data_IF_644139804480
#
_entry.id   IF_644139804480
#
_cell.length_a   1.000
_cell.length_b   1.000
_cell.length_c   1.000
_cell.angle_alpha   90.00
_cell.angle_beta   90.00
_cell.angle_gamma   90.00
#
_symmetry.space_group_name_H-M   'P 1'
#
loop_
_entity.id
_entity.type
_entity.pdbx_description
1 polymer ?
#
# COMPACT_ATOMS: atom_id res chain seq x y z
N UNK A 1 20.62 25.63 6.24
CA UNK A 1 19.90 24.96 7.80
C UNK A 1 18.60 25.60 8.01
N UNK A 2 17.83 26.48 6.97
CA UNK A 2 16.69 26.62 7.59
C UNK A 2 15.28 26.49 6.90
N UNK A 3 15.29 25.34 5.68
CA UNK A 3 14.47 24.77 5.61
C UNK A 3 13.88 23.47 6.37
N UNK A 4 14.13 22.99 6.75
CA UNK A 4 13.78 21.92 8.15
C UNK A 4 12.71 22.06 8.62
N UNK A 5 13.29 23.77 8.99
CA UNK A 5 11.62 24.61 10.26
C UNK A 5 10.53 24.72 9.24
N UNK A 6 10.64 25.77 8.08
CA UNK A 6 10.07 25.84 7.44
C UNK A 6 8.82 24.53 7.04
N UNK A 7 9.50 23.82 6.55
CA UNK A 7 8.19 22.86 5.91
C UNK A 7 7.44 22.10 6.68
N UNK A 8 8.72 21.77 8.32
CA UNK A 8 7.74 21.21 9.18
C UNK A 8 6.47 22.15 9.95
N UNK A 9 6.51 23.26 9.78
CA UNK A 9 6.04 24.35 10.32
C UNK A 9 4.59 23.99 8.97
N UNK A 10 5.26 24.19 8.13
CA UNK A 10 3.70 24.18 6.88
C UNK A 10 2.90 23.03 6.88
N UNK A 11 3.62 21.36 6.92
CA UNK A 11 3.36 20.68 6.92
C UNK A 11 2.21 20.26 8.23
N UNK A 12 2.94 20.94 9.08
CA UNK A 12 2.17 20.95 10.49
C UNK A 12 0.59 21.57 10.22
N UNK A 13 0.11 23.03 9.54
CA UNK A 13 -0.34 23.05 9.78
C UNK A 13 -1.91 22.82 8.65
N UNK A 14 -0.96 22.31 7.97
CA UNK A 14 -1.72 21.66 6.82
C UNK A 14 -2.58 20.28 7.45
N UNK A 15 -1.84 19.59 7.85
CA UNK A 15 -2.17 18.24 8.88
C UNK A 15 -3.36 18.52 9.53
N UNK A 16 -3.14 20.05 10.16
CA UNK A 16 -4.37 20.45 11.48
C UNK A 16 -5.17 20.81 10.68
N UNK A 17 -5.43 21.50 9.66
CA UNK A 17 -6.66 21.72 8.57
C UNK A 17 -7.48 20.32 7.88
N UNK A 18 -6.60 19.62 7.77
CA UNK A 18 -7.29 18.11 7.25
C UNK A 18 -7.40 17.64 8.64
N UNK A 19 -7.39 17.15 10.12
CA UNK A 19 -7.79 17.12 11.15
C UNK A 19 -9.38 17.39 11.56
N UNK A 20 -10.00 18.30 10.47
CA UNK A 20 -11.04 19.14 10.34
C UNK A 20 -11.91 18.17 9.31
N UNK A 21 -11.61 17.73 8.48
CA UNK A 21 -11.71 16.99 7.31
C UNK A 21 -12.83 15.74 7.98
N UNK A 22 -14.32 15.86 7.84
CA UNK A 22 -14.84 14.73 8.09
C UNK A 22 -14.40 13.88 6.93
N UNK A 23 -14.56 12.18 7.43
CA UNK A 23 -13.74 11.34 6.02
C UNK A 23 -15.52 10.49 6.17
N UNK A 24 -15.26 9.91 5.32
CA UNK A 24 -16.90 8.98 4.73
C UNK A 24 -16.30 7.64 6.12
N UNK A 25 -17.24 6.99 6.76
CA UNK A 25 -17.12 5.87 7.22
C UNK A 25 -17.00 4.56 6.14
N UNK A 26 -16.85 3.49 6.72
CA UNK A 26 -16.28 2.60 5.73
C UNK A 26 -17.17 1.99 4.60
N UNK A 27 -18.79 2.12 5.41
CA UNK A 27 -19.69 1.16 4.91
C UNK A 27 -20.33 2.82 3.72
N UNK A 28 -19.87 4.14 3.48
CA UNK A 28 -19.96 4.83 2.59
C UNK A 28 -19.11 4.78 1.42
N UNK A 29 -17.73 4.24 1.71
CA UNK A 29 -16.92 4.19 0.92
C UNK A 29 -17.51 3.16 -0.16
N UNK A 30 -18.16 3.46 -1.28
CA UNK A 30 -18.61 2.36 -2.38
C UNK A 30 -17.36 2.32 -3.37
N UNK A 31 -16.25 2.55 -2.97
CA UNK A 31 -15.24 2.31 -4.53
C UNK A 31 -14.69 0.85 -4.53
N UNK A 32 -14.47 0.08 -5.53
CA UNK A 32 -13.61 -1.05 -6.00
C UNK A 32 -12.72 -0.87 -5.53
N UNK A 33 -11.80 -1.47 -4.79
CA UNK A 33 -10.25 -1.83 -4.65
C UNK A 33 -10.00 -3.42 -4.50
N UNK A 34 -8.80 -3.37 -5.65
CA UNK A 34 -7.65 -4.50 -5.96
C UNK A 34 -6.67 -4.56 -5.03
N UNK A 35 -6.35 -5.60 -4.36
CA UNK A 35 -5.20 -5.84 -3.99
C UNK A 35 -4.18 -6.74 -5.04
N UNK A 36 -2.97 -6.10 -4.96
CA UNK A 36 -1.59 -6.72 -5.48
C UNK A 36 -1.01 -6.51 -5.05
N UNK A 37 -0.16 -7.86 -5.40
CA UNK A 37 1.41 -8.56 -4.79
C UNK A 37 2.19 -9.17 -5.97
N UNK A 38 3.81 -8.46 -5.74
CA UNK A 38 4.80 -9.35 -6.82
C UNK A 38 5.27 -9.93 -5.34
N UNK A 39 5.55 -11.33 -5.96
CA UNK A 39 6.24 -12.40 -4.71
C UNK A 39 6.97 -13.32 -5.84
N UNK A 40 8.20 -13.48 -4.82
CA UNK A 40 10.04 -14.08 -5.37
C UNK A 40 10.25 -14.80 -3.98
N UNK A 41 10.47 -15.68 -4.14
CA UNK A 41 10.75 -16.79 -3.15
C UNK A 41 10.57 -16.49 -2.06
N UNK A 42 8.97 -15.66 -1.61
CA UNK A 42 8.44 -15.47 -0.20
C UNK A 42 7.50 -16.70 0.39
N UNK A 43 7.72 -18.17 -0.01
CA UNK A 43 7.45 -18.76 1.02
C UNK A 43 7.13 -19.01 2.41
N UNK A 44 7.82 -18.23 3.17
CA UNK A 44 7.93 -18.37 5.11
C UNK A 44 7.02 -17.65 4.95
N UNK A 45 6.48 -16.69 4.57
CA UNK A 45 5.97 -15.26 4.73
C UNK A 45 4.10 -15.18 3.94
N UNK A 46 4.10 -15.18 2.50
CA UNK A 46 3.07 -14.83 1.74
C UNK A 46 1.92 -15.14 2.46
N UNK A 47 1.67 -16.56 2.64
CA UNK A 47 0.54 -17.05 3.59
C UNK A 47 0.15 -16.18 4.87
N UNK A 48 0.87 -15.63 5.75
CA UNK A 48 0.73 -14.58 6.51
C UNK A 48 0.22 -13.09 5.97
N UNK A 49 0.71 -12.67 5.33
CA UNK A 49 1.16 -11.73 4.35
C UNK A 49 -1.07 -11.65 3.56
N UNK A 50 -1.12 -12.82 3.44
CA UNK A 50 -2.32 -12.94 2.47
C UNK A 50 -3.67 -13.02 3.64
N UNK A 51 -3.21 -13.77 4.72
CA UNK A 51 -4.51 -13.79 5.63
C UNK A 51 -4.18 -12.22 6.40
N UNK A 52 -3.88 -11.38 6.61
CA UNK A 52 -3.70 -10.05 7.18
C UNK A 52 -4.44 -9.08 6.35
N UNK A 53 -4.19 -9.56 4.67
CA UNK A 53 -5.51 -8.74 3.87
C UNK A 53 -6.50 -9.06 3.90
N UNK A 54 -6.59 -10.46 4.22
CA UNK A 54 -8.06 -10.80 3.89
C UNK A 54 -9.17 -10.56 4.97
N UNK A 55 -8.56 -10.58 6.68
CA UNK A 55 -9.22 -9.47 7.25
C UNK A 55 -9.30 -8.00 7.43
N UNK A 56 -9.15 -7.46 6.22
CA UNK A 56 -9.59 -6.24 6.02
C UNK A 56 -10.96 -5.69 6.39
N UNK A 57 -11.22 -4.72 6.71
CA UNK A 57 -12.51 -4.35 7.14
C UNK A 57 -13.40 -3.13 6.34
N UNK A 58 -12.25 -3.59 5.20
CA UNK A 58 -12.58 -3.17 3.45
C UNK A 58 -13.04 -4.08 2.68
N UNK A 59 -14.07 -4.14 2.00
CA UNK A 59 -14.33 -5.16 1.41
C UNK A 59 -13.51 -5.13 -0.25
N UNK A 60 -12.46 -5.65 -0.29
CA UNK A 60 -11.46 -5.83 -0.76
C UNK A 60 -12.25 -7.10 -2.17
N UNK A 61 -11.89 -6.52 -3.20
CA UNK A 61 -12.31 -6.86 -4.44
C UNK A 61 -12.10 -8.56 -4.92
N UNK A 62 -10.84 -8.48 -4.57
CA UNK A 62 -10.02 -9.23 -4.89
C UNK A 62 -8.36 -9.28 -4.10
N UNK A 63 -7.40 -10.09 -4.29
CA UNK A 63 -6.14 -10.27 -3.79
C UNK A 63 -5.36 -11.03 -5.06
N UNK A 64 -4.07 -10.20 -5.96
CA UNK A 64 -3.85 -10.81 -6.97
C UNK A 64 -2.27 -10.82 -6.33
N UNK A 65 -2.07 -11.97 -6.39
CA UNK A 65 -0.52 -12.47 -5.92
C UNK A 65 0.29 -12.99 -7.59
N UNK A 66 1.19 -12.19 -8.33
CA UNK A 66 2.32 -11.83 -9.04
C UNK A 66 3.01 -12.96 -8.34
N UNK A 67 3.41 -14.12 -8.94
CA UNK A 67 4.87 -15.10 -8.31
C UNK A 67 5.74 -14.25 -9.68
N UNK A 68 6.84 -13.73 -9.49
CA UNK A 68 7.47 -13.80 -10.32
C UNK A 68 9.02 -14.86 -10.52
N UNK A 69 8.46 -16.09 -10.66
CA UNK A 69 9.24 -17.05 -11.24
C UNK A 69 9.87 -17.79 -10.10
N UNK A 70 9.16 -17.75 -9.08
CA UNK A 70 9.49 -18.37 -7.64
C UNK A 70 10.20 -19.88 -7.72
N UNK A 71 11.22 -20.60 -7.17
CA UNK A 71 11.42 -21.28 -7.13
C UNK A 71 11.45 -22.51 -6.13
N UNK A 72 11.04 -22.09 -4.85
CA UNK A 72 10.26 -22.52 -3.36
C UNK A 72 8.75 -22.57 -3.36
N UNK A 73 8.82 -22.94 -2.22
CA UNK A 73 7.26 -23.64 -1.74
C UNK A 73 6.44 -21.74 -1.86
N UNK A 74 6.62 -20.88 -2.56
CA UNK A 74 5.80 -20.07 -2.30
C UNK A 74 4.25 -20.14 -3.11
N UNK A 75 4.32 -20.32 -4.87
CA UNK A 75 3.19 -20.59 -5.35
C UNK A 75 2.39 -21.93 -4.53
N UNK A 76 2.37 -22.88 -4.01
CA UNK A 76 1.98 -23.82 -2.91
C UNK A 76 1.56 -22.81 -1.59
N UNK A 77 1.96 -22.47 -1.10
CA UNK A 77 1.47 -21.86 0.12
C UNK A 77 0.23 -20.45 -0.55
N UNK A 78 0.39 -19.65 -1.45
CA UNK A 78 -0.88 -18.81 -2.72
C UNK A 78 -1.74 -20.41 -2.22
N UNK A 79 -2.09 -20.91 -3.11
CA UNK A 79 -2.61 -22.05 -3.39
C UNK A 79 -3.51 -22.82 -2.54
N UNK A 80 -2.90 -22.99 -0.97
CA UNK A 80 -3.45 -23.13 -0.07
C UNK A 80 -4.76 -22.14 0.77
N UNK A 81 -3.83 -20.76 0.35
CA UNK A 81 -5.07 -19.78 1.18
C UNK A 81 -6.06 -19.71 -0.23
N UNK A 82 -5.92 -19.57 -1.68
CA UNK A 82 -6.84 -19.38 -2.46
C UNK A 82 -7.77 -20.28 -1.92
N UNK A 83 -7.67 -21.80 -1.68
CA UNK A 83 -8.27 -22.69 -1.63
C UNK A 83 -9.53 -22.88 -0.59
N UNK A 84 -9.01 -21.50 0.18
CA UNK A 84 -9.64 -20.58 1.80
C UNK A 84 -10.63 -19.52 1.34
N UNK A 85 -9.75 -18.75 0.38
CA UNK A 85 -10.85 -17.51 0.07
C UNK A 85 -10.99 -17.58 -1.19
N UNK A 86 -11.97 -17.26 -2.06
CA UNK A 86 -12.23 -17.06 -3.95
C UNK A 86 -11.55 -16.18 -4.11
N UNK A 87 -11.63 -14.62 -3.08
CA UNK A 87 -10.80 -13.38 -3.67
C UNK A 87 -8.86 -13.73 -3.76
N UNK A 88 -8.95 -14.67 -3.60
CA UNK A 88 -7.34 -14.84 -3.70
C UNK A 88 -6.80 -15.24 -5.23
N UNK A 89 -6.46 -14.73 -6.28
CA UNK A 89 -5.40 -14.90 -7.07
C UNK A 89 -4.20 -15.41 -7.52
N UNK A 90 -3.60 -16.01 -7.99
CA UNK A 90 -2.17 -16.48 -8.24
C UNK A 90 -1.96 -16.58 -9.81
N UNK A 91 -1.63 -15.74 -9.86
CA UNK A 91 -0.91 -15.44 -11.47
C UNK A 91 0.73 -16.05 -11.70
N UNK A 92 1.43 -16.33 -12.59
CA UNK A 92 2.60 -17.03 -12.70
C UNK A 92 3.36 -16.07 -13.87
N UNK A 93 4.80 -15.89 -13.84
CA UNK A 93 5.18 -15.37 -15.23
C UNK A 93 6.73 -15.77 -14.71
N UNK A 94 7.65 -15.76 -15.71
CA UNK A 94 9.11 -16.10 -15.44
C UNK A 94 9.34 -14.51 -14.51
N UNK A 95 10.96 -14.84 -13.81
CA UNK A 95 11.62 -14.10 -13.44
C UNK A 95 11.67 -12.78 -14.54
N UNK A 96 11.19 -11.41 -14.27
CA UNK A 96 11.37 -10.02 -14.49
C UNK A 96 11.51 -8.72 -13.78
N UNK A 97 11.35 -9.42 -13.12
CA UNK A 97 11.64 -8.38 -11.60
C UNK A 97 10.11 -7.66 -10.81
N UNK A 98 10.48 -7.24 -9.88
CA UNK A 98 9.52 -6.70 -9.07
C UNK A 98 8.15 -5.45 -9.84
N UNK A 99 8.75 -4.61 -10.59
CA UNK A 99 8.09 -3.77 -11.17
C UNK A 99 7.02 -4.39 -12.33
N UNK A 100 7.82 -4.97 -13.40
CA UNK A 100 6.79 -6.43 -13.85
C UNK A 100 6.15 -6.97 -13.55
N UNK A 101 6.32 -7.39 -12.30
CA UNK A 101 5.25 -8.30 -11.79
C UNK A 101 4.49 -7.36 -10.93
N UNK A 102 4.49 -6.42 -10.76
CA UNK A 102 2.75 -5.61 -10.20
C UNK A 102 2.61 -4.67 -11.10
N UNK A 103 3.06 -4.53 -12.35
CA UNK A 103 2.24 -4.27 -13.67
C UNK A 103 1.42 -4.90 -14.25
N UNK A 104 1.92 -6.43 -14.73
CA UNK A 104 0.96 -7.48 -14.68
C UNK A 104 -0.18 -7.26 -13.80
N UNK A 105 0.07 -7.49 -12.49
CA UNK A 105 -0.97 -7.26 -11.74
C UNK A 105 -2.03 -6.51 -11.82
N UNK A 106 -1.59 -5.16 -11.71
CA UNK A 106 -2.10 -3.75 -11.94
C UNK A 106 -3.06 -3.77 -13.02
N UNK A 107 -2.42 -4.32 -14.09
CA UNK A 107 -3.21 -4.19 -15.79
C UNK A 107 -4.40 -5.74 -15.52
N UNK A 108 -4.37 -6.53 -14.68
CA UNK A 108 -5.29 -7.23 -14.48
C UNK A 108 -6.34 -7.67 -13.63
N UNK A 109 -5.96 -6.00 -12.52
CA UNK A 109 -6.88 -6.09 -11.72
C UNK A 109 -8.86 -5.55 -12.16
N UNK A 110 -9.41 -5.98 -11.45
CA UNK A 110 -10.63 -5.47 -12.06
C UNK A 110 -11.03 -3.96 -11.00
N UNK A 111 -10.36 -3.90 -9.63
CA UNK A 111 -10.93 -2.64 -9.16
C UNK A 111 -10.54 -1.12 -9.55
N UNK A 112 -11.28 -0.77 -9.69
CA UNK A 112 -11.06 0.95 -10.39
C UNK A 112 -9.62 1.29 -9.23
N UNK A 113 -9.84 1.55 -7.97
CA UNK A 113 -8.21 1.78 -7.40
C UNK A 113 -7.68 0.02 -7.25
N UNK A 114 -6.51 0.38 -7.09
CA UNK A 114 -5.00 -0.43 -6.60
C UNK A 114 -4.37 -0.35 -5.58
N UNK A 115 -4.81 -1.74 -4.76
CA UNK A 115 -3.90 -1.66 -3.27
C UNK A 115 -2.46 -1.89 -3.38
N UNK A 116 -0.84 -1.92 -3.72
CA UNK A 116 0.06 -2.33 -3.99
C UNK A 116 0.67 -2.77 -2.33
N UNK A 117 0.56 -3.98 -2.21
CA UNK A 117 1.63 -4.20 -1.14
C UNK A 117 3.13 -5.34 -1.28
N UNK A 118 3.81 -4.99 -0.23
CA UNK A 118 5.53 -6.72 -0.50
C UNK A 118 4.67 -7.56 -0.15
N UNK A 119 5.11 -8.67 -0.48
CA UNK A 119 4.68 -10.40 0.04
C UNK A 119 4.59 -10.41 1.41
N UNK A 120 5.81 -9.76 2.05
CA UNK A 120 6.19 -9.83 3.47
C UNK A 120 5.69 -9.08 4.45
N UNK A 121 4.43 -7.99 4.04
CA UNK A 121 4.07 -6.75 5.00
C UNK A 121 3.00 -7.27 5.22
N UNK A 122 2.73 -7.68 6.78
CA UNK A 122 1.78 -7.59 7.37
C UNK A 122 0.89 -5.90 7.07
N UNK A 123 -0.64 -6.18 7.01
CA UNK A 123 -1.37 -5.17 6.97
C UNK A 123 -2.30 -5.20 8.00
N UNK A 124 -2.48 -4.23 8.47
CA UNK A 124 -3.84 -3.85 10.06
C UNK A 124 -5.24 -3.75 9.06
N UNK A 125 -6.45 -4.28 9.98
CA UNK A 125 -7.35 -4.50 9.08
C UNK A 125 -8.02 -3.06 8.70
N UNK A 126 -7.79 -1.96 9.17
CA UNK A 126 -8.14 -0.71 8.83
C UNK A 126 -7.01 -0.07 7.59
N UNK A 127 -6.57 -0.78 6.93
CA UNK A 127 -5.59 0.01 6.37
C UNK A 127 -6.24 0.66 4.79
N UNK A 128 -6.98 -0.22 4.01
CA UNK A 128 -7.44 -0.16 3.02
C UNK A 128 -8.56 0.84 3.14
N UNK A 129 -9.53 0.85 3.91
CA UNK A 129 -10.47 1.70 4.87
C UNK A 129 -9.62 3.09 4.97
N UNK A 130 -8.60 3.40 5.78
CA UNK A 130 -7.76 4.43 6.08
C UNK A 130 -7.36 5.25 4.58
N UNK A 131 -6.87 4.52 3.07
CA UNK A 131 -6.13 5.04 2.00
C UNK A 131 -7.60 5.66 1.17
N UNK A 132 -8.62 4.29 1.49
CA UNK A 132 -9.57 4.52 0.39
C UNK A 132 -10.34 5.58 0.37
N UNK A 133 -10.63 5.97 1.76
CA UNK A 133 -11.25 7.09 2.49
C UNK A 133 -11.19 8.79 1.80
N UNK A 134 -9.86 8.72 1.49
CA UNK A 134 -9.19 9.80 0.82
C UNK A 134 -9.68 10.40 -0.46
N UNK A 135 -9.65 8.82 -1.28
CA UNK A 135 -10.44 8.79 -2.79
C UNK A 135 -12.13 9.28 -2.92
N UNK A 136 -12.57 9.24 -1.46
CA UNK A 136 -14.13 9.21 -1.90
C UNK A 136 -14.23 10.62 -1.32
N UNK A 137 -13.23 11.39 -0.84
CA UNK A 137 -14.05 13.08 -0.61
C UNK A 137 -13.72 13.96 -1.67
N UNK A 138 -15.01 14.84 -1.75
CA UNK A 138 -15.20 15.74 -2.77
C UNK A 138 -13.98 16.48 -3.33
N UNK A 139 -13.43 16.07 -4.78
CA UNK A 139 -12.74 16.83 -5.37
C UNK A 139 -11.71 16.13 -5.02
N UNK A 140 -11.69 14.90 -4.78
CA UNK A 140 -10.62 13.86 -4.83
C UNK A 140 -10.31 13.52 -6.28
N UNK A 141 -10.72 13.72 -7.48
CA UNK A 141 -10.66 13.51 -8.78
C UNK A 141 -9.95 13.47 -9.37
N UNK A 142 -8.57 14.58 -8.78
CA UNK A 142 -6.95 14.71 -8.65
C UNK A 142 -6.45 13.71 -8.16
N UNK A 143 -6.74 13.18 -7.34
CA UNK A 143 -6.40 12.36 -6.39
C UNK A 143 -5.62 10.74 -6.97
N UNK A 144 -4.43 10.93 -7.53
CA UNK A 144 -3.61 9.54 -8.23
C UNK A 144 -3.34 8.28 -7.28
N UNK A 145 -2.99 8.98 -6.03
CA UNK A 145 -2.32 8.11 -4.83
C UNK A 145 -2.42 8.41 -3.46
N UNK A 146 -2.30 7.28 -2.57
CA UNK A 146 -2.21 7.83 -1.27
C UNK A 146 -1.46 6.76 -0.74
N UNK A 147 -0.31 6.99 0.33
CA UNK A 147 0.77 6.27 0.46
C UNK A 147 0.43 5.56 2.05
N UNK A 148 0.47 4.43 2.04
CA UNK A 148 0.52 3.76 3.74
C UNK A 148 1.51 4.12 4.11
N UNK A 149 1.20 4.22 5.54
CA UNK A 149 2.25 4.23 6.70
C UNK A 149 2.96 2.74 6.99
N UNK A 150 4.26 2.42 6.50
CA UNK A 150 4.76 1.31 6.75
C UNK A 150 5.45 1.15 8.28
N UNK A 151 5.48 0.30 9.23
CA UNK A 151 5.85 0.09 10.56
C UNK A 151 6.86 -0.80 10.62
N UNK A 152 7.88 -0.56 11.21
CA UNK A 152 8.65 -2.05 11.22
C UNK A 152 8.47 -2.78 12.53
N UNK A 153 8.17 -4.00 12.30
CA UNK A 153 7.28 -5.10 12.74
C UNK A 153 8.01 -5.86 14.17
N UNK A 154 9.22 -5.49 14.22
CA UNK A 154 9.97 -5.67 15.37
C UNK A 154 11.36 -4.96 15.52
N UNK A 155 10.30 -3.82 16.28
CA UNK A 155 11.38 -2.68 16.77
C UNK A 155 11.63 -2.61 18.11
N UNK A 156 10.98 -3.55 18.80
CA UNK A 156 11.84 -4.34 20.41
C UNK A 156 12.92 -4.65 20.27
N UNK A 157 13.57 -5.57 19.30
CA UNK A 157 14.49 -6.54 19.16
C UNK A 157 15.90 -6.28 19.66
N UNK A 158 16.01 -4.83 19.12
CA UNK A 158 17.55 -4.48 19.49
C UNK A 158 17.75 -2.88 19.10
N UNK A 159 19.06 -2.33 19.29
CA UNK A 159 18.96 -0.93 18.87
C UNK A 159 19.10 -0.54 17.53
N UNK A 160 19.41 -1.01 16.77
CA UNK A 160 19.11 -0.87 15.06
C UNK A 160 17.78 -0.72 14.82
N UNK A 161 17.52 -2.03 15.13
CA UNK A 161 15.93 -2.01 14.52
C UNK A 161 14.93 -0.79 15.41
N UNK A 162 15.12 -0.29 16.48
CA UNK A 162 15.02 1.18 17.20
C UNK A 162 15.27 1.97 16.57
N UNK A 163 16.44 2.37 15.44
CA UNK A 163 17.02 3.60 14.76
C UNK A 163 16.02 3.57 13.73
N UNK A 164 15.95 2.41 13.25
CA UNK A 164 15.28 2.48 11.77
C UNK A 164 13.85 2.56 12.15
N UNK A 165 13.05 2.02 13.29
CA UNK A 165 11.87 2.66 13.50
C UNK A 165 11.64 4.41 13.43
N UNK A 166 13.19 4.98 14.32
CA UNK A 166 12.93 6.47 14.37
C UNK A 166 12.92 7.10 13.01
N UNK A 167 14.11 6.44 12.14
CA UNK A 167 13.83 7.10 11.03
C UNK A 167 12.77 7.13 10.25
N UNK A 168 12.26 5.83 9.90
CA UNK A 168 10.97 5.57 9.65
C UNK A 168 9.56 6.55 9.82
N UNK A 169 9.79 6.79 11.26
CA UNK A 169 9.04 7.61 11.52
C UNK A 169 9.31 9.28 11.44
N UNK A 170 10.35 9.71 11.17
CA UNK A 170 10.75 10.96 11.22
C UNK A 170 10.41 11.14 9.62
N UNK A 171 10.57 10.58 8.87
CA UNK A 171 10.84 10.31 7.37
C UNK A 171 9.32 10.28 7.25
N UNK A 172 8.07 9.70 7.51
CA UNK A 172 7.07 9.76 7.06
C UNK A 172 6.02 11.11 8.10
N UNK A 173 6.52 10.82 9.38
CA UNK A 173 5.72 11.98 10.17
C UNK A 173 6.59 13.60 9.90
N UNK A 174 7.28 13.82 9.65
CA UNK A 174 7.49 15.02 9.03
C UNK A 174 7.82 15.39 8.03
N UNK A 175 8.49 14.32 6.99
CA UNK A 175 9.05 15.27 5.74
C UNK A 175 7.54 14.87 4.93
N UNK A 176 6.97 13.55 4.68
CA UNK A 176 6.08 13.62 4.17
C UNK A 176 4.82 14.33 4.27
N UNK A 177 4.69 14.42 5.74
CA UNK A 177 3.47 15.87 5.66
C UNK A 177 3.85 16.78 5.51
N UNK A 178 5.46 17.45 5.24
CA UNK A 178 5.71 18.90 4.45
C UNK A 178 5.43 18.59 2.93
N UNK A 179 5.79 17.70 2.61
CA UNK A 179 5.80 17.35 1.09
C UNK A 179 4.10 17.32 0.73
N UNK A 180 3.44 16.92 1.49
CA UNK A 180 1.50 17.10 0.96
C UNK A 180 1.56 18.50 1.41
N UNK A 181 1.82 19.34 1.92
CA UNK A 181 1.62 20.35 2.46
C UNK A 181 1.48 21.49 1.40
N UNK A 182 2.87 21.09 0.65
CA UNK A 182 3.67 21.69 -0.46
C UNK A 182 2.86 21.27 -2.00
N UNK A 183 1.97 20.42 -1.93
CA UNK A 183 1.83 19.54 -3.05
C UNK A 183 2.57 18.89 -4.01
N UNK A 184 3.80 18.67 -3.05
CA UNK A 184 4.53 18.09 -3.78
C UNK A 184 5.72 16.69 -3.26
N UNK A 185 4.50 15.89 -3.03
CA UNK A 185 4.90 14.38 -2.73
C UNK A 185 5.96 13.84 -3.86
N UNK A 186 7.27 13.27 -4.02
CA UNK A 186 7.83 13.32 -4.77
C UNK A 186 7.91 11.53 -5.10
N UNK A 187 7.91 10.62 -4.02
CA UNK A 187 8.27 9.44 -3.81
C UNK A 187 7.04 8.81 -2.98
N UNK A 188 6.11 7.66 -3.96
CA UNK A 188 4.92 6.72 -3.15
C UNK A 188 5.88 5.58 -2.57
N UNK A 189 6.02 5.44 -1.65
CA UNK A 189 6.76 4.03 -1.33
C UNK A 189 5.72 2.72 -1.89
N UNK A 190 6.76 2.10 -2.30
CA UNK A 190 6.35 0.80 -3.17
C UNK A 190 5.28 -0.31 -1.60
N UNK A 191 5.97 -0.31 -0.55
CA UNK A 191 6.09 -1.30 0.72
C UNK A 191 4.54 -1.37 0.43
N UNK A 192 3.68 -0.31 0.31
CA UNK A 192 2.18 0.50 0.80
C UNK A 192 1.85 1.03 -0.06
N UNK A 193 1.04 1.49 -0.73
CA UNK A 193 0.26 2.41 -1.37
C UNK A 193 -1.20 1.92 -1.95
N UNK A 194 -1.55 3.00 -2.34
CA UNK A 194 -3.15 3.14 -2.98
C UNK A 194 -3.15 3.99 -4.09
N UNK A 195 -4.25 3.36 -5.10
CA UNK A 195 -3.76 4.15 -6.23
C UNK A 195 -4.93 4.60 -7.05
N UNK A 196 -5.22 5.49 -7.78
CA UNK A 196 -6.39 5.30 -8.79
C UNK A 196 -5.53 4.72 -10.08
N UNK A 197 -6.19 3.66 -10.24
CA UNK A 197 -5.40 2.32 -10.95
C UNK A 197 -5.09 3.41 -12.49
N UNK A 198 -5.99 4.34 -13.34
CA UNK A 198 -5.54 5.00 -14.26
C UNK A 198 -4.66 5.55 -14.33
N UNK A 199 -4.57 6.25 -12.84
CA UNK A 199 -3.14 7.21 -12.92
C UNK A 199 -1.95 6.31 -12.60
N UNK A 200 -2.10 5.48 -12.26
CA UNK A 200 -0.29 4.09 -13.02
C UNK A 200 -0.51 4.06 -14.36
N UNK A 201 -1.73 3.87 -14.92
CA UNK A 201 -1.62 3.27 -16.40
C UNK A 201 -1.04 4.83 -17.32
N UNK A 202 -1.43 5.53 -16.78
CA UNK A 202 -1.18 6.57 -17.51
C UNK A 202 0.32 7.15 -17.43
N UNK A 203 1.31 7.09 -16.47
CA UNK A 203 2.11 7.30 -15.76
C UNK A 203 3.40 6.26 -16.30
N UNK A 204 2.62 5.02 -17.52
CA UNK A 204 3.55 4.23 -17.86
C UNK A 204 3.94 3.07 -17.10
N UNK A 205 3.29 2.84 -15.83
CA UNK A 205 3.10 2.02 -14.71
C UNK A 205 4.50 2.23 -13.52
N UNK A 206 4.98 1.13 -13.25
CA UNK A 206 5.84 1.03 -12.26
C UNK A 206 7.66 0.86 -12.81
#
# INVERSE_FOLDING_TARGET
GRVGVGNAVWGWSRHRRRRKTVFPGPEEIALAASVVLAAYNEAPVIARTLRSILTSDYPILEVIVVDDGSVDGTCEEVRRVMAQDPRVVLLRQPNTGKAHALNNGVQKAAGEFVVTLDADTIMDPGTVTMMMRHFALDGADRLGAVAGVVRVGNRQTNLLTRWQSLEYLTQIGVERSAQDALDAISIIPGACAAWRKEAILEAGGY
#
